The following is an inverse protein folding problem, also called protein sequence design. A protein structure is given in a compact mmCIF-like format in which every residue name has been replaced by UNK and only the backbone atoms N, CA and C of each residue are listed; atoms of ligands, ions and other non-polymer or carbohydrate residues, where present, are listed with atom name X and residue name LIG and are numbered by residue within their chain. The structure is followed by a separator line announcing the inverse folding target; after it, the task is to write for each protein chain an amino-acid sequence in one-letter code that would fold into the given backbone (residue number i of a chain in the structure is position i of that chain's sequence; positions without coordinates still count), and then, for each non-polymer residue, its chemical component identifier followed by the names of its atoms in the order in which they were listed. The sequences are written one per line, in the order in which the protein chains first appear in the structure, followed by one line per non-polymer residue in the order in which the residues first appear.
data_IF_104507711964
#
_entry.id   IF_104507711964
#
_cell.length_a   1.000
_cell.length_b   1.000
_cell.length_c   1.000
_cell.angle_alpha   90.00
_cell.angle_beta   90.00
_cell.angle_gamma   90.00
#
_symmetry.space_group_name_H-M   'P 1'
#
loop_
_entity.id
_entity.type
_entity.pdbx_description
1 polymer ?
#
# COMPACT_ATOMS: atom_id res chain seq x y z
N UNK A 1 52.03 11.93 -28.48
CA UNK A 1 50.84 13.12 -28.04
C UNK A 1 49.76 12.70 -28.90
N UNK A 2 48.91 12.19 -27.49
CA UNK A 2 46.99 11.79 -27.58
C UNK A 2 46.21 13.46 -28.03
N UNK A 3 45.31 13.04 -28.89
CA UNK A 3 44.67 14.59 -29.13
C UNK A 3 43.71 14.40 -27.62
N UNK A 4 43.38 15.74 -27.49
CA UNK A 4 42.32 15.64 -26.26
C UNK A 4 41.02 15.02 -26.22
N UNK A 5 40.39 15.45 -25.74
CA UNK A 5 39.12 14.38 -25.50
C UNK A 5 37.53 16.01 -26.18
N UNK A 6 37.00 15.53 -26.33
CA UNK A 6 36.08 16.79 -27.13
C UNK A 6 34.66 16.98 -26.19
N UNK A 7 34.71 18.28 -26.36
CA UNK A 7 33.72 18.74 -25.18
C UNK A 7 32.32 18.31 -24.74
N UNK A 8 31.82 18.49 -23.75
CA UNK A 8 30.56 17.68 -23.73
C UNK A 8 29.75 18.04 -24.48
N UNK A 9 28.27 17.58 -24.42
CA UNK A 9 27.02 18.54 -25.20
C UNK A 9 26.57 19.74 -24.77
N UNK A 10 25.88 20.24 -25.08
CA UNK A 10 24.95 21.11 -24.85
C UNK A 10 24.09 20.78 -23.61
N UNK A 11 22.97 21.16 -22.96
CA UNK A 11 21.88 21.14 -22.26
C UNK A 11 20.84 21.63 -22.89
N UNK A 12 19.58 20.66 -23.12
CA UNK A 12 18.68 20.48 -23.50
C UNK A 12 17.40 22.15 -23.15
N UNK A 13 17.00 22.75 -23.79
CA UNK A 13 16.40 23.48 -23.61
C UNK A 13 15.29 23.25 -22.46
N UNK A 14 14.96 23.83 -21.00
CA UNK A 14 13.98 23.76 -20.52
C UNK A 14 12.39 24.32 -20.87
N UNK A 15 11.68 23.43 -20.68
CA UNK A 15 10.28 23.99 -21.09
C UNK A 15 9.79 24.81 -20.21
N UNK A 16 8.84 25.68 -20.59
CA UNK A 16 7.88 26.58 -19.88
C UNK A 16 7.00 25.83 -19.39
N UNK A 17 6.66 26.48 -18.20
CA UNK A 17 5.59 25.48 -17.74
C UNK A 17 3.79 26.10 -18.05
N UNK A 18 3.15 25.79 -18.29
CA UNK A 18 1.57 26.19 -18.54
C UNK A 18 1.23 26.42 -16.87
N UNK A 19 -0.19 27.23 -17.22
CA UNK A 19 -0.88 27.66 -16.10
C UNK A 19 -1.71 26.66 -15.10
N UNK A 20 -1.23 26.55 -13.84
CA UNK A 20 -2.22 25.85 -12.96
C UNK A 20 -3.66 24.96 -13.42
N UNK A 21 -3.85 23.93 -13.20
CA UNK A 21 -5.29 23.61 -13.31
C UNK A 21 -6.27 23.42 -12.67
N UNK A 22 -7.38 23.75 -12.49
CA UNK A 22 -8.39 24.35 -12.34
C UNK A 22 -8.66 23.48 -10.71
N UNK A 23 -9.10 24.41 -10.15
CA UNK A 23 -9.75 23.88 -8.46
C UNK A 23 -11.01 22.50 -9.06
N UNK A 24 -10.94 21.55 -7.92
CA UNK A 24 -11.88 20.49 -8.09
C UNK A 24 -13.39 21.36 -7.54
N UNK A 25 -14.49 20.46 -8.08
CA UNK A 25 -15.60 20.65 -7.78
C UNK A 25 -16.12 20.45 -6.66
N UNK A 26 -16.76 21.14 -5.89
CA UNK A 26 -17.70 21.02 -4.17
C UNK A 26 -18.05 19.43 -4.10
N UNK A 27 -17.93 19.08 -2.86
CA UNK A 27 -18.62 17.60 -2.88
C UNK A 27 -20.27 17.72 -2.65
N UNK A 28 -20.90 16.91 -3.29
CA UNK A 28 -22.03 16.60 -3.46
C UNK A 28 -22.93 16.96 -2.04
N UNK A 29 -24.18 17.51 -1.22
CA UNK A 29 -24.73 17.43 0.23
C UNK A 29 -25.27 16.34 0.31
N UNK A 30 -24.64 15.26 1.95
CA UNK A 30 -25.04 14.77 2.25
C UNK A 30 -26.54 14.43 2.87
N UNK A 31 -27.15 12.85 2.82
CA UNK A 31 -28.39 13.40 3.26
C UNK A 31 -29.09 13.27 5.13
N UNK A 32 -29.49 14.43 4.80
CA UNK A 32 -29.35 14.08 6.52
C UNK A 32 -30.54 12.78 7.37
N UNK A 33 -29.92 12.47 8.06
CA UNK A 33 -30.24 11.34 9.27
C UNK A 33 -31.43 11.40 10.01
N UNK A 34 -32.40 11.78 9.22
CA UNK A 34 -33.42 12.46 9.99
C UNK A 34 -34.96 11.76 9.68
N UNK A 35 -34.72 10.30 10.09
CA UNK A 35 -35.76 9.06 10.40
C UNK A 35 -35.56 8.21 11.21
N UNK A 36 -35.82 7.87 12.67
CA UNK A 36 -36.77 7.06 13.36
C UNK A 36 -36.38 5.57 13.65
N UNK A 37 -35.34 5.21 13.34
CA UNK A 37 -34.73 3.79 14.12
C UNK A 37 -34.68 3.97 15.27
N UNK A 38 -34.74 2.87 16.38
CA UNK A 38 -34.40 3.00 17.60
C UNK A 38 -32.62 2.84 17.57
N UNK A 39 -32.41 3.87 18.36
CA UNK A 39 -31.16 3.53 18.56
C UNK A 39 -30.39 2.47 19.14
N UNK A 40 -29.07 2.03 18.45
CA UNK A 40 -28.47 0.72 19.16
C UNK A 40 -28.65 0.87 20.45
N UNK A 41 -28.78 -0.20 20.81
CA UNK A 41 -28.96 -0.57 22.41
C UNK A 41 -27.42 -0.02 23.17
N UNK A 42 -27.30 0.18 24.24
CA UNK A 42 -26.38 0.81 24.63
C UNK A 42 -25.28 -0.14 25.07
N UNK A 43 -24.33 0.54 24.95
CA UNK A 43 -23.04 -0.75 25.26
C UNK A 43 -22.74 -1.13 26.32
N UNK A 44 -22.88 -2.90 26.03
CA UNK A 44 -22.53 -3.84 27.31
C UNK A 44 -21.56 -2.52 28.31
N UNK A 45 -21.49 -2.56 29.27
CA UNK A 45 -20.76 -2.08 30.81
C UNK A 45 -19.43 -2.49 30.61
N UNK A 46 -18.55 -2.15 30.39
CA UNK A 46 -16.96 -2.60 30.02
C UNK A 46 -17.03 -3.39 31.24
N UNK A 47 -16.24 -4.78 31.03
CA UNK A 47 -15.44 -5.58 32.09
C UNK A 47 -14.32 -4.36 33.41
N UNK A 48 -14.68 -4.13 34.25
CA UNK A 48 -13.61 -3.37 35.73
C UNK A 48 -12.00 -3.77 34.79
N UNK A 49 -11.39 -2.68 34.47
CA UNK A 49 -10.34 -2.70 33.98
C UNK A 49 -9.28 -2.91 35.20
N UNK A 50 -9.51 -2.72 36.71
CA UNK A 50 -9.17 -3.39 37.75
C UNK A 50 -8.57 -4.43 38.31
N UNK A 51 -9.03 -5.40 36.89
CA UNK A 51 -8.82 -7.13 36.78
C UNK A 51 -7.84 -7.14 35.87
N UNK A 52 -6.55 -6.72 36.19
CA UNK A 52 -4.81 -7.01 35.47
C UNK A 52 -4.66 -7.71 34.24
N UNK A 53 -5.66 -7.32 33.23
CA UNK A 53 -5.61 -7.87 32.03
C UNK A 53 -4.96 -6.84 31.12
N UNK A 54 -3.91 -7.12 30.94
CA UNK A 54 -2.85 -6.21 29.97
C UNK A 54 -3.43 -6.61 28.51
N UNK A 55 -4.22 -6.37 27.70
CA UNK A 55 -4.43 -6.22 26.51
C UNK A 55 -2.80 -5.97 25.71
N UNK A 56 -1.72 -6.74 25.27
CA UNK A 56 -0.28 -6.88 24.78
C UNK A 56 -0.15 -5.70 24.16
N UNK A 57 -1.02 -4.38 23.89
CA UNK A 57 -0.72 -3.31 23.06
C UNK A 57 -0.15 -2.37 24.00
N UNK A 58 1.56 -2.08 23.34
CA UNK A 58 2.18 -1.37 24.47
C UNK A 58 1.58 -0.41 24.64
N UNK A 59 1.38 0.50 25.75
CA UNK A 59 1.01 2.04 25.89
C UNK A 59 1.39 2.80 25.20
N UNK A 60 1.38 2.94 23.61
CA UNK A 60 2.20 4.14 23.26
C UNK A 60 1.73 5.55 23.75
N UNK A 61 3.35 6.52 24.10
CA UNK A 61 3.33 7.86 24.55
C UNK A 61 2.18 8.74 23.86
N UNK A 62 0.99 9.28 24.42
CA UNK A 62 0.28 9.92 23.98
C UNK A 62 1.52 11.06 23.12
N UNK A 63 1.35 11.54 21.94
CA UNK A 63 2.14 12.92 21.73
C UNK A 63 1.26 14.52 22.45
N UNK A 64 2.01 14.68 23.45
CA UNK A 64 2.22 15.53 24.21
C UNK A 64 2.96 17.28 23.13
N UNK A 65 2.98 17.11 22.33
CA UNK A 65 3.53 18.31 21.60
C UNK A 65 2.88 18.75 20.36
N UNK A 66 2.44 19.57 20.19
CA UNK A 66 1.99 20.30 18.64
C UNK A 66 2.55 19.63 17.22
N UNK A 67 1.68 19.51 16.68
CA UNK A 67 1.91 18.35 15.79
C UNK A 67 2.88 19.21 14.53
N UNK A 68 2.52 20.42 14.67
CA UNK A 68 3.37 21.59 13.77
C UNK A 68 4.92 21.46 14.02
N UNK A 69 5.10 21.30 15.12
CA UNK A 69 6.83 21.86 15.99
C UNK A 69 7.48 20.24 15.55
N UNK A 70 6.59 19.30 15.85
CA UNK A 70 7.00 17.98 15.14
C UNK A 70 7.52 17.65 14.03
N UNK A 71 6.61 18.04 13.04
CA UNK A 71 7.11 18.36 11.81
C UNK A 71 7.95 19.30 11.29
N UNK A 72 8.38 19.97 11.73
CA UNK A 72 9.38 21.37 12.15
C UNK A 72 10.46 20.49 12.06
N UNK A 73 10.49 19.73 13.28
CA UNK A 73 11.78 19.28 13.64
C UNK A 73 11.88 17.96 12.89
N UNK A 74 11.33 17.08 12.27
CA UNK A 74 11.25 16.29 11.59
C UNK A 74 12.21 16.88 9.93
N UNK A 75 11.75 18.26 9.71
CA UNK A 75 12.25 18.60 8.42
C UNK A 75 13.85 19.38 8.35
N UNK A 76 13.66 19.68 9.67
CA UNK A 76 14.79 20.28 10.12
C UNK A 76 15.90 19.32 10.49
N UNK A 77 15.49 17.94 10.74
CA UNK A 77 16.55 17.04 11.14
C UNK A 77 17.22 16.58 9.98
N UNK A 78 16.24 16.78 8.71
CA UNK A 78 16.74 16.24 6.62
C UNK A 78 15.76 14.71 6.74
N UNK A 79 15.46 15.01 7.33
CA UNK A 79 13.65 13.82 6.96
C UNK A 79 14.43 12.72 6.76
N UNK A 80 14.19 11.47 6.09
CA UNK A 80 14.78 10.11 5.67
C UNK A 80 16.48 9.83 5.30
N UNK A 81 16.66 11.49 4.75
CA UNK A 81 18.33 10.97 4.21
C UNK A 81 18.99 11.27 5.85
N UNK A 82 18.74 11.98 6.38
CA UNK A 82 19.74 11.62 8.06
C UNK A 82 19.23 10.56 8.83
N UNK A 83 18.77 9.62 8.55
CA UNK A 83 18.73 8.01 8.91
C UNK A 83 19.99 7.42 8.19
N UNK A 84 20.60 6.63 9.30
CA UNK A 84 21.12 5.45 9.08
C UNK A 84 21.59 4.87 8.04
N UNK A 85 22.04 4.70 6.69
CA UNK A 85 22.33 3.41 5.91
C UNK A 85 22.17 1.91 6.97
N UNK A 86 20.86 1.37 6.01
CA UNK A 86 21.18 0.08 7.12
C UNK A 86 21.38 -0.53 5.96
N UNK A 87 21.96 -1.98 6.10
CA UNK A 87 22.24 -3.18 4.77
C UNK A 87 20.72 -3.70 4.31
N UNK A 88 20.59 -3.72 2.63
CA UNK A 88 19.28 -4.24 2.04
C UNK A 88 18.64 -5.51 2.71
N UNK A 89 19.75 -6.51 2.93
CA UNK A 89 19.56 -8.09 3.10
C UNK A 89 18.44 -7.44 4.82
N UNK A 90 18.93 -6.69 5.53
CA UNK A 90 18.42 -5.90 7.00
C UNK A 90 17.44 -5.10 7.06
N UNK A 91 16.52 -4.27 5.68
CA UNK A 91 15.74 -3.65 5.14
C UNK A 91 14.28 -4.44 5.74
N UNK A 92 13.72 -4.22 6.59
CA UNK A 92 12.16 -4.52 7.13
C UNK A 92 11.25 -3.40 5.93
N UNK A 93 10.64 -3.93 4.57
CA UNK A 93 10.06 -3.07 3.98
C UNK A 93 8.27 -3.36 3.98
N UNK A 94 8.16 -2.13 4.81
CA UNK A 94 7.14 -1.68 5.26
C UNK A 94 6.12 -0.65 4.66
N UNK A 95 6.26 -0.42 3.61
CA UNK A 95 6.12 0.55 2.38
C UNK A 95 4.77 -0.03 2.00
N UNK A 96 4.29 -1.15 1.94
CA UNK A 96 3.15 -1.58 1.74
C UNK A 96 1.93 -1.33 2.18
N UNK A 97 1.14 -1.15 2.14
CA UNK A 97 -0.11 -0.82 3.19
C UNK A 97 -1.07 -1.72 4.17
N UNK A 98 -0.83 -1.16 5.05
CA UNK A 98 -0.89 -2.12 5.77
C UNK A 98 -2.84 -2.39 6.27
N UNK A 99 -3.06 -3.21 5.22
CA UNK A 99 -4.04 -3.84 5.25
C UNK A 99 -4.53 -4.60 6.39
N UNK A 100 -5.79 -4.42 7.30
CA UNK A 100 -6.29 -5.49 8.08
C UNK A 100 -6.25 -6.97 7.57
N UNK A 101 -5.46 -7.93 8.21
CA UNK A 101 -5.95 -9.12 7.68
C UNK A 101 -4.94 -9.79 6.38
N UNK A 102 -4.03 -8.54 6.03
CA UNK A 102 -2.51 -9.04 5.09
C UNK A 102 -1.35 -9.49 5.84
N UNK A 103 -1.03 -10.36 6.02
CA UNK A 103 0.28 -10.99 6.52
C UNK A 103 1.12 -9.56 6.93
N UNK A 104 1.42 -8.97 7.95
CA UNK A 104 1.97 -8.06 8.39
C UNK A 104 3.43 -8.90 9.05
N UNK A 105 3.83 -9.37 8.25
CA UNK A 105 5.32 -9.78 8.90
C UNK A 105 5.60 -9.96 10.63
N UNK A 106 4.50 -11.04 10.99
CA UNK A 106 4.59 -11.27 12.57
C UNK A 106 6.69 -11.71 12.76
N UNK A 107 7.30 -10.76 13.08
CA UNK A 107 8.53 -11.14 13.72
C UNK A 107 8.78 -11.69 14.88
N UNK A 108 9.54 -12.18 15.12
CA UNK A 108 10.29 -13.30 16.18
C UNK A 108 9.60 -13.48 17.78
N UNK A 109 8.73 -11.88 17.86
CA UNK A 109 8.61 -11.68 19.46
C UNK A 109 6.95 -10.75 19.67
N UNK A 110 6.20 -11.10 18.08
CA UNK A 110 4.61 -10.58 17.89
C UNK A 110 3.26 -11.85 17.53
N UNK A 111 3.82 -12.76 17.41
CA UNK A 111 2.14 -13.71 17.14
C UNK A 111 2.87 -15.11 17.33
N UNK A 112 1.93 -15.83 18.32
CA UNK A 112 2.01 -17.27 18.87
C UNK A 112 1.29 -17.79 18.03
N UNK A 113 1.52 -17.43 17.01
CA UNK A 113 0.51 -18.43 15.62
C UNK A 113 1.96 -19.37 15.03
N UNK A 114 1.86 -20.52 14.93
CA UNK A 114 2.27 -21.62 14.40
C UNK A 114 2.73 -21.20 13.01
N UNK A 115 3.71 -21.02 12.37
CA UNK A 115 4.44 -21.23 11.08
C UNK A 115 2.91 -21.89 10.69
N UNK A 116 2.19 -21.62 9.62
CA UNK A 116 1.36 -22.06 8.64
C UNK A 116 2.37 -22.86 8.18
N UNK A 117 2.30 -24.02 8.06
CA UNK A 117 2.79 -25.06 7.39
C UNK A 117 1.27 -25.12 5.94
N UNK A 118 1.64 -24.32 4.89
CA UNK A 118 1.21 -24.73 3.51
C UNK A 118 1.57 -25.75 3.38
N UNK A 119 0.81 -26.58 3.70
CA UNK A 119 0.92 -28.23 2.84
C UNK A 119 1.75 -28.34 1.72
N UNK A 120 2.46 -28.79 1.54
CA UNK A 120 3.02 -29.26 -0.03
C UNK A 120 1.49 -30.18 -0.97
N UNK A 121 2.26 -29.86 -1.82
CA UNK A 121 0.84 -30.18 -3.23
C UNK A 121 1.58 -28.97 -4.46
N UNK A 122 2.08 -29.71 -5.17
CA UNK A 122 2.36 -29.37 -6.74
C UNK A 122 0.75 -28.82 -7.40
N UNK A 123 0.61 -27.23 -7.48
CA UNK A 123 -0.96 -26.60 -8.19
C UNK A 123 -1.51 -25.48 -7.46
N UNK A 124 -0.21 -24.63 -7.10
CA UNK A 124 -0.75 -23.21 -6.52
C UNK A 124 -1.42 -22.63 -7.22
N UNK A 125 -2.32 -21.31 -6.29
CA UNK A 125 -2.87 -20.50 -7.19
C UNK A 125 -2.47 -19.55 -8.97
N UNK A 126 -0.87 -19.57 -9.04
CA UNK A 126 0.00 -19.13 -10.12
C UNK A 126 -0.52 -20.18 -10.81
N UNK A 127 -0.05 -22.40 -10.65
CA UNK A 127 -0.73 -22.64 -11.47
C UNK A 127 -1.84 -23.09 -12.33
N UNK A 128 -2.92 -22.42 -11.50
CA UNK A 128 -4.49 -22.22 -11.89
C UNK A 128 -4.28 -21.38 -12.56
N UNK A 129 -4.24 -20.50 -12.83
CA UNK A 129 -3.60 -19.08 -13.13
C UNK A 129 -3.19 -18.99 -14.74
N UNK A 130 -2.02 -19.99 -14.98
CA UNK A 130 -1.65 -20.03 -15.86
C UNK A 130 -2.52 -21.68 -16.87
N UNK A 131 -2.92 -21.93 -16.29
CA UNK A 131 -3.82 -23.04 -17.31
C UNK A 131 -5.14 -22.47 -17.45
N UNK A 132 -6.03 -21.50 -16.33
CA UNK A 132 -7.13 -20.71 -16.95
C UNK A 132 -6.79 -19.98 -18.38
N UNK A 133 -5.42 -19.19 -18.22
CA UNK A 133 -4.65 -18.34 -19.42
C UNK A 133 -4.69 -19.23 -20.92
N UNK A 134 -4.21 -20.55 -20.80
CA UNK A 134 -3.82 -20.92 -21.41
C UNK A 134 -5.37 -21.30 -22.48
N UNK A 135 -6.67 -21.96 -21.70
CA UNK A 135 -7.55 -22.43 -21.71
C UNK A 135 -8.07 -21.04 -22.62
N UNK A 136 -8.23 -20.08 -22.14
CA UNK A 136 -8.51 -19.15 -22.41
C UNK A 136 -7.70 -18.53 -24.03
N UNK A 137 -6.73 -18.53 -23.99
CA UNK A 137 -5.91 -18.41 -25.33
C UNK A 137 -6.57 -19.11 -26.70
N UNK A 138 -6.71 -20.62 -25.97
CA UNK A 138 -6.98 -21.25 -27.02
C UNK A 138 -8.34 -21.41 -27.66
N UNK A 139 -9.48 -20.51 -26.66
CA UNK A 139 -10.75 -20.29 -27.05
C UNK A 139 -10.71 -18.90 -28.29
N UNK A 140 -10.05 -17.93 -27.68
CA UNK A 140 -9.73 -16.93 -28.76
C UNK A 140 -9.10 -17.04 -29.58
N UNK A 141 -8.12 -17.84 -29.88
CA UNK A 141 -7.75 -18.02 -31.07
C UNK A 141 -8.31 -18.85 -31.91
N UNK A 142 -9.28 -19.93 -31.63
CA UNK A 142 -10.10 -20.53 -32.32
C UNK A 142 -11.22 -19.98 -32.86
N UNK A 143 -11.54 -18.44 -32.30
CA UNK A 143 -12.76 -17.49 -32.98
C UNK A 143 -11.97 -16.94 -34.24
N UNK A 144 -10.89 -16.75 -34.31
CA UNK A 144 -10.20 -15.92 -35.42
C UNK A 144 -10.11 -16.62 -36.81
N UNK A 145 -9.69 -18.13 -36.54
CA UNK A 145 -9.57 -18.83 -37.87
C UNK A 145 -10.89 -19.42 -38.74
N UNK A 146 -12.19 -18.75 -38.53
CA UNK A 146 -13.37 -18.73 -39.24
C UNK A 146 -13.79 -17.84 -39.84
N UNK A 147 -12.79 -16.91 -40.05
CA UNK A 147 -13.31 -15.73 -40.86
C UNK A 147 -12.81 -14.58 -41.99
N UNK A 148 -12.11 -15.97 -43.08
CA UNK A 148 -11.62 -15.95 -43.83
C UNK A 148 -12.60 -16.49 -45.34
N UNK A 149 -13.97 -16.13 -44.74
CA UNK A 149 -14.86 -16.29 -46.23
C UNK A 149 -16.51 -15.85 -45.99
N UNK A 150 -15.78 -14.29 -45.95
CA UNK A 150 -17.40 -13.94 -46.36
C UNK A 150 -17.83 -12.06 -47.00
N UNK A 151 -17.88 -12.21 -47.80
CA UNK A 151 -17.33 -10.47 -48.53
C UNK A 151 -18.61 -9.81 -47.92
N UNK A 152 -17.58 -8.90 -47.22
CA UNK A 152 -17.79 -7.26 -46.88
C UNK A 152 -16.41 -6.28 -47.13
#
# INVERSE_FOLDING_TARGET
PAPPPPPPPPPPPGGAGGPPPPPPPPPPPMPSRDSGAPGPPPPPPMPNRDSGYVSGVPNLPQPTGDRSDLLSGIKQAGGIGALKKVDRSQVRDRSAAAVPGAAADTGPAGSGLPPTTTSGGGGGLADALAEALNKRKQKVSASDDEAEEDDW
#
